data_IF_856287521547
#
_entry.id   IF_856287521547
#
_cell.length_a   1.000
_cell.length_b   1.000
_cell.length_c   1.000
_cell.angle_alpha   90.00
_cell.angle_beta   90.00
_cell.angle_gamma   90.00
#
_symmetry.space_group_name_H-M   'P 1'
#
loop_
_entity.id
_entity.type
_entity.pdbx_description
1 polymer ?
#
# COMPACT_ATOMS: atom_id res chain seq x y z
N UNK A 1 25.47 -33.29 -0.25
CA UNK A 1 24.04 -33.18 0.63
C UNK A 1 23.35 -31.83 -0.18
N UNK A 2 22.60 -31.26 -1.27
CA UNK A 2 21.57 -29.70 -1.29
C UNK A 2 20.86 -30.04 -0.36
N UNK A 3 20.66 -29.00 0.45
CA UNK A 3 19.87 -28.47 1.20
C UNK A 3 18.79 -27.94 1.07
N UNK A 4 19.17 -27.52 -0.01
CA UNK A 4 17.92 -26.66 -0.91
C UNK A 4 16.70 -27.82 -1.36
N UNK A 5 15.49 -27.37 -0.15
CA UNK A 5 14.78 -28.35 -1.04
C UNK A 5 14.20 -28.16 -2.64
N UNK A 6 13.59 -29.03 -2.95
CA UNK A 6 13.79 -28.90 -4.78
C UNK A 6 12.50 -28.10 -4.79
N UNK A 7 12.81 -26.96 -5.83
CA UNK A 7 11.93 -25.71 -6.36
C UNK A 7 12.77 -24.89 -7.46
N UNK A 8 12.34 -24.01 -7.59
CA UNK A 8 13.35 -22.48 -7.76
C UNK A 8 13.29 -21.82 -7.20
N UNK A 9 14.85 -21.09 -6.77
CA UNK A 9 15.13 -20.29 -5.83
C UNK A 9 15.05 -19.13 -5.96
N UNK A 10 15.15 -18.65 -7.24
CA UNK A 10 15.11 -17.24 -7.77
C UNK A 10 14.08 -16.72 -8.98
N UNK A 11 13.63 -15.23 -8.81
CA UNK A 11 12.22 -15.67 -9.98
C UNK A 11 12.79 -13.63 -10.41
N UNK A 12 14.42 -13.98 -11.56
CA UNK A 12 14.53 -12.21 -12.13
C UNK A 12 13.62 -11.69 -12.87
N UNK A 13 12.62 -12.58 -13.82
CA UNK A 13 11.52 -12.27 -14.26
C UNK A 13 10.52 -11.60 -13.83
N UNK A 14 10.29 -11.56 -12.41
CA UNK A 14 9.34 -11.30 -11.66
C UNK A 14 9.59 -9.99 -10.94
N UNK A 15 11.18 -9.23 -11.21
CA UNK A 15 11.39 -7.78 -11.64
C UNK A 15 10.29 -6.79 -12.08
N UNK A 16 9.61 -5.77 -11.46
CA UNK A 16 8.66 -4.99 -11.85
C UNK A 16 7.85 -5.34 -11.44
N UNK A 17 7.18 -6.69 -11.48
CA UNK A 17 5.91 -7.27 -11.11
C UNK A 17 5.22 -6.38 -9.71
N UNK A 18 3.55 -6.95 -9.56
CA UNK A 18 3.27 -6.44 -8.80
C UNK A 18 3.32 -7.36 -7.42
N UNK A 19 3.38 -6.97 -5.75
CA UNK A 19 3.38 -8.22 -4.78
C UNK A 19 2.61 -9.26 -4.97
N UNK A 20 1.07 -8.69 -5.39
CA UNK A 20 0.54 -9.96 -6.00
C UNK A 20 0.75 -11.25 -6.64
N UNK A 21 1.07 -10.33 -7.64
CA UNK A 21 1.07 -11.49 -8.91
C UNK A 21 2.38 -12.26 -8.78
N UNK A 22 3.42 -11.51 -7.94
CA UNK A 22 4.55 -11.85 -7.73
C UNK A 22 4.63 -12.99 -7.18
N UNK A 23 3.69 -13.10 -5.82
CA UNK A 23 3.21 -13.91 -4.55
C UNK A 23 2.28 -15.68 -5.43
N UNK A 24 1.57 -15.01 -6.11
CA UNK A 24 0.83 -15.91 -6.98
C UNK A 24 1.87 -17.15 -8.06
N UNK A 25 2.75 -16.47 -8.24
CA UNK A 25 3.46 -17.32 -9.82
C UNK A 25 4.69 -17.86 -8.16
N UNK A 26 5.52 -17.47 -7.31
CA UNK A 26 6.01 -18.25 -6.08
C UNK A 26 5.57 -19.27 -5.46
N UNK A 27 4.43 -19.10 -5.24
CA UNK A 27 3.18 -20.11 -4.40
C UNK A 27 3.00 -21.21 -5.28
N UNK A 28 2.87 -20.98 -7.04
CA UNK A 28 2.43 -21.49 -8.05
C UNK A 28 4.02 -22.69 -8.46
N UNK A 29 4.88 -21.85 -8.34
CA UNK A 29 6.53 -22.53 -8.81
C UNK A 29 7.20 -23.28 -7.74
N UNK A 30 6.03 -23.01 -6.23
CA UNK A 30 7.25 -23.50 -5.10
C UNK A 30 5.96 -23.64 -4.49
N UNK A 31 4.91 -24.68 -4.44
CA UNK A 31 3.71 -24.70 -3.36
C UNK A 31 4.53 -25.23 -1.80
N UNK A 32 5.79 -25.28 -1.25
CA UNK A 32 6.40 -25.12 0.11
C UNK A 32 6.15 -24.01 0.37
N UNK A 33 6.22 -22.72 -0.15
CA UNK A 33 6.74 -21.63 0.24
C UNK A 33 5.21 -21.03 0.64
N UNK A 34 4.41 -19.96 1.68
CA UNK A 34 3.78 -18.83 1.93
C UNK A 34 4.05 -17.42 1.38
N UNK A 35 3.96 -16.90 0.17
CA UNK A 35 4.53 -15.69 0.22
C UNK A 35 3.62 -14.02 0.87
N UNK A 36 4.38 -13.69 1.59
CA UNK A 36 3.40 -12.77 2.56
C UNK A 36 3.51 -11.35 1.43
N UNK A 37 2.99 -10.47 1.42
CA UNK A 37 2.50 -9.74 0.44
C UNK A 37 2.03 -8.48 1.48
N UNK A 38 2.92 -7.73 2.14
CA UNK A 38 2.91 -6.27 3.11
C UNK A 38 1.93 -5.59 2.38
N UNK A 39 1.81 -4.90 1.84
CA UNK A 39 1.12 -3.72 0.68
C UNK A 39 0.29 -4.23 -0.12
N UNK A 40 -0.75 -4.82 0.34
CA UNK A 40 -1.79 -5.43 -0.67
C UNK A 40 -2.84 -3.83 -1.09
N UNK A 41 -2.91 -3.73 -2.54
CA UNK A 41 -4.02 -3.08 -2.61
C UNK A 41 -3.46 -1.60 -3.42
N UNK A 42 -3.87 -0.48 -3.67
CA UNK A 42 -3.28 0.88 -4.33
C UNK A 42 -2.72 1.54 -2.70
N UNK A 43 -1.87 1.70 -2.60
CA UNK A 43 -0.62 2.68 -1.74
C UNK A 43 -0.96 4.21 -1.75
N UNK A 44 -0.84 4.83 -2.66
CA UNK A 44 -0.95 5.83 -3.31
C UNK A 44 -1.75 6.91 -4.27
N UNK A 45 -2.94 7.70 -3.71
CA UNK A 45 -4.02 8.51 -4.73
C UNK A 45 -3.56 9.71 -5.08
N UNK A 46 -2.49 9.82 -5.99
CA UNK A 46 -2.30 11.14 -6.39
C UNK A 46 -2.93 12.25 -7.11
N UNK A 47 -4.53 11.85 -7.38
CA UNK A 47 -5.47 12.27 -7.98
C UNK A 47 -6.25 12.61 -7.19
N UNK A 48 -6.02 12.88 -5.84
CA UNK A 48 -6.77 12.66 -5.15
C UNK A 48 -6.40 14.57 -4.49
N UNK A 49 -5.08 14.97 -4.84
CA UNK A 49 -5.12 16.06 -4.65
C UNK A 49 -5.52 17.40 -4.98
N UNK A 50 -6.21 18.39 -4.10
CA UNK A 50 -7.11 19.04 -4.66
C UNK A 50 -8.43 19.32 -4.43
N UNK A 51 -8.65 17.91 -4.01
CA UNK A 51 -10.44 17.25 -3.57
C UNK A 51 -10.67 17.78 -2.07
N UNK A 52 -11.72 17.67 -1.70
CA UNK A 52 -12.25 17.57 -0.40
C UNK A 52 -11.95 16.60 0.34
N UNK A 53 -11.38 16.78 1.51
CA UNK A 53 -10.80 15.38 2.15
C UNK A 53 -11.30 14.53 2.84
N UNK A 54 -12.45 15.10 3.24
CA UNK A 54 -13.46 13.69 3.46
C UNK A 54 -14.14 13.09 2.49
N UNK A 55 -14.33 13.20 1.20
CA UNK A 55 -14.55 12.47 0.20
C UNK A 55 -13.26 11.89 -0.34
N UNK A 56 -12.10 12.39 -0.05
CA UNK A 56 -10.65 12.05 -0.54
C UNK A 56 -10.32 10.56 0.55
N UNK A 57 -10.69 10.83 1.94
CA UNK A 57 -11.15 9.92 2.85
C UNK A 57 -11.78 8.33 2.39
N UNK A 58 -13.40 8.62 1.88
CA UNK A 58 -14.16 7.88 1.84
C UNK A 58 -14.02 7.20 0.44
N UNK A 59 -12.95 7.59 -0.79
CA UNK A 59 -12.75 7.34 -1.66
C UNK A 59 -11.17 5.99 -1.60
N UNK A 60 -10.64 6.57 -0.19
CA UNK A 60 -9.37 5.65 -0.28
C UNK A 60 -9.52 4.31 0.43
N UNK A 61 -10.38 4.55 1.39
CA UNK A 61 -11.26 3.59 2.04
C UNK A 61 -12.07 2.56 1.27
N UNK A 62 -12.66 3.09 -0.07
CA UNK A 62 -13.31 2.65 -1.18
C UNK A 62 -12.57 1.62 -1.49
N UNK A 63 -11.34 1.97 -2.28
CA UNK A 63 -10.26 1.99 -3.53
C UNK A 63 -9.81 0.46 -2.39
N UNK A 64 -9.10 0.96 -1.13
CA UNK A 64 -8.31 -0.02 -0.56
C UNK A 64 -9.04 0.26 0.87
N UNK A 65 -10.01 -1.31 1.45
CA UNK A 65 -10.52 -1.55 2.37
C UNK A 65 -9.80 -1.69 3.80
N UNK A 66 -8.26 -2.21 3.54
CA UNK A 66 -7.39 -2.66 4.20
C UNK A 66 -6.65 -1.33 5.06
N UNK A 67 -7.09 0.02 4.53
CA UNK A 67 -6.43 1.25 5.44
C UNK A 67 -7.40 1.82 5.60
N UNK A 68 -7.35 2.57 6.69
CA UNK A 68 -7.75 3.61 7.58
C UNK A 68 -7.55 5.14 6.82
N UNK A 69 -8.30 6.10 6.78
CA UNK A 69 -7.59 7.50 5.38
C UNK A 69 -8.18 8.34 6.83
N UNK A 70 -7.09 9.19 7.50
CA UNK A 70 -7.07 9.86 8.39
C UNK A 70 -7.07 11.13 7.79
N UNK A 71 -8.35 12.32 7.88
CA UNK A 71 -8.45 13.40 7.92
C UNK A 71 -7.41 14.44 8.63
N UNK A 72 -6.65 15.18 8.06
CA UNK A 72 -5.67 15.88 9.18
C UNK A 72 -5.31 17.43 8.66
N UNK A 73 -5.47 18.26 9.34
CA UNK A 73 -4.80 19.77 9.01
C UNK A 73 -3.55 19.85 8.74
N UNK A 74 -2.59 20.09 7.82
CA UNK A 74 -1.41 20.57 7.19
C UNK A 74 -0.33 20.94 8.65
N UNK A 75 0.42 20.51 8.80
CA UNK A 75 1.19 20.72 10.02
C UNK A 75 0.57 20.27 11.46
N UNK A 76 -0.09 18.94 11.28
CA UNK A 76 -0.12 18.35 12.67
C UNK A 76 0.67 18.12 12.76
N UNK A 77 1.21 17.76 14.12
CA UNK A 77 1.93 16.83 14.48
C UNK A 77 1.55 15.03 14.56
N UNK A 78 2.02 14.09 13.73
CA UNK A 78 1.98 13.08 13.91
C UNK A 78 3.12 12.09 14.63
N UNK A 79 2.61 10.81 14.63
CA UNK A 79 3.49 9.88 14.74
C UNK A 79 4.22 9.44 13.42
N UNK A 80 5.98 8.84 13.45
CA UNK A 80 7.20 9.08 12.45
C UNK A 80 6.96 7.56 12.66
N UNK A 81 6.09 6.76 12.98
CA UNK A 81 6.22 4.86 12.72
C UNK A 81 5.30 5.20 11.15
N UNK A 82 6.07 4.07 10.65
CA UNK A 82 5.25 3.37 9.30
C UNK A 82 4.56 2.35 9.80
N UNK A 83 2.83 2.74 9.01
CA UNK A 83 1.80 1.79 9.38
C UNK A 83 1.25 1.40 7.69
N UNK A 84 1.35 0.03 7.49
CA UNK A 84 0.89 -0.55 6.16
C UNK A 84 -0.78 -0.01 5.94
N UNK A 85 -1.68 -0.27 7.08
CA UNK A 85 -3.27 0.47 7.44
C UNK A 85 -3.40 1.77 7.52
N UNK A 86 -2.48 2.48 7.34
CA UNK A 86 -2.83 4.06 7.78
C UNK A 86 -2.79 4.85 6.56
N UNK A 87 -3.87 5.91 5.85
CA UNK A 87 -3.32 6.77 5.03
C UNK A 87 -3.34 8.15 5.43
N UNK A 88 -2.42 8.93 5.53
CA UNK A 88 -2.66 10.35 6.00
C UNK A 88 -3.37 11.57 5.07
N UNK A 89 -4.79 12.14 5.10
CA UNK A 89 -5.23 13.12 4.10
C UNK A 89 -5.16 14.65 4.60
N UNK A 90 -3.90 14.76 4.04
CA UNK A 90 -3.52 16.09 4.88
C UNK A 90 -4.26 17.39 3.79
N UNK A 91 -4.67 18.21 5.16
CA UNK A 91 -5.83 18.94 4.02
C UNK A 91 -5.32 20.67 4.46
N UNK A 92 -5.52 21.43 4.23
CA UNK A 92 -5.65 23.27 4.02
C UNK A 92 -6.45 23.53 5.24
N UNK A 93 -7.04 24.58 5.71
CA UNK A 93 -8.06 25.18 6.76
C UNK A 93 -9.18 25.38 5.39
N UNK A 94 -9.15 24.78 4.50
CA UNK A 94 -10.70 24.73 3.86
C UNK A 94 -11.07 23.02 3.29
N UNK A 95 -10.29 22.33 4.32
CA UNK A 95 -10.87 21.05 3.80
C UNK A 95 -10.13 20.52 2.41
N UNK A 96 -8.95 20.92 1.82
CA UNK A 96 -8.79 20.44 0.57
C UNK A 96 -7.58 20.13 0.60
N UNK A 97 -7.19 18.72 0.40
CA UNK A 97 -6.08 17.93 0.13
C UNK A 97 -5.17 18.38 -0.60
N UNK A 98 -3.93 18.89 -0.22
CA UNK A 98 -2.61 19.26 -0.32
C UNK A 98 -1.64 18.81 -1.33
N UNK A 99 -1.29 17.26 -0.74
CA UNK A 99 -0.46 16.34 -1.27
C UNK A 99 -1.04 15.16 -1.42
N UNK A 100 -0.30 14.02 -2.25
CA UNK A 100 -0.77 12.90 -2.45
C UNK A 100 -1.10 12.19 -1.38
N UNK A 101 -2.17 11.52 -0.64
CA UNK A 101 -1.89 10.52 -0.05
C UNK A 101 -1.70 9.45 -0.18
N UNK A 102 -0.80 8.74 0.87
CA UNK A 102 -0.15 7.53 0.82
C UNK A 102 0.05 7.06 2.11
N UNK A 103 0.47 5.46 2.04
CA UNK A 103 0.25 4.46 3.18
C UNK A 103 1.44 4.83 3.78
N UNK A 104 1.36 5.22 5.16
CA UNK A 104 2.25 5.43 5.76
C UNK A 104 1.79 6.06 7.43
#
# INVERSE_FOLDING_TARGET
>A
MSICPPGKNSWPELVGSKGESAATTIEEENSQVNAIVLLEGKDAWPELVGSNGQKAAAKIEQENSRVDAIVLLDGTPTTRDFRCNRVWVWVNSHGTVLRPPVIG
#
